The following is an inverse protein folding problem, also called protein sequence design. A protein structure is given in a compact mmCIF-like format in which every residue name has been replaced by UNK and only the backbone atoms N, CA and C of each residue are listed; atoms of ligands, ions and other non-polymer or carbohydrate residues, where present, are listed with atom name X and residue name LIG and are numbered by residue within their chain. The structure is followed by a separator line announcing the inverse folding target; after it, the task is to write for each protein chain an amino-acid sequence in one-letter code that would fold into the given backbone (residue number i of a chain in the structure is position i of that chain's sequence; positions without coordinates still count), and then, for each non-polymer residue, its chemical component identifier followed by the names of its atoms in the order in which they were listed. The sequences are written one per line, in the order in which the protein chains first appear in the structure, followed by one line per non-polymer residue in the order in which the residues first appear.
data_IF_033829324544
#
_entry.id   IF_033829324544
#
_cell.length_a   1.000
_cell.length_b   1.000
_cell.length_c   1.000
_cell.angle_alpha   90.00
_cell.angle_beta   90.00
_cell.angle_gamma   90.00
#
_symmetry.space_group_name_H-M   'P 1'
#
loop_
_entity.id
_entity.type
_entity.pdbx_description
1 polymer ?
#
# COMPACT_ATOMS: atom_id res chain seq x y z
N UNK A 1 -29.10 10.92 -0.89
CA UNK A 1 -27.51 11.91 -1.58
C UNK A 1 -26.56 11.17 -1.08
N UNK A 2 -25.63 10.75 -2.44
CA UNK A 2 -24.73 10.05 -2.77
C UNK A 2 -23.24 10.87 -1.84
N UNK A 3 -23.20 10.16 -0.91
CA UNK A 3 -21.95 10.73 -0.08
C UNK A 3 -20.87 10.10 -0.56
N UNK A 4 -20.77 10.25 -1.70
CA UNK A 4 -19.17 10.16 -2.43
C UNK A 4 -18.34 11.07 -1.36
N UNK A 5 -17.52 9.86 -0.41
CA UNK A 5 -16.52 9.83 0.49
C UNK A 5 -15.44 10.59 -0.45
N UNK A 6 -15.00 11.43 -0.08
CA UNK A 6 -13.11 12.25 -0.33
C UNK A 6 -12.30 11.80 -0.98
N UNK A 7 -11.54 11.12 -1.84
CA UNK A 7 -10.84 10.65 -1.73
C UNK A 7 -9.52 11.54 -2.28
N UNK A 8 -8.41 11.57 -1.58
CA UNK A 8 -7.17 12.34 -2.30
C UNK A 8 -6.35 11.25 -3.33
N UNK A 9 -5.69 12.17 -4.41
CA UNK A 9 -4.94 11.37 -4.95
C UNK A 9 -3.39 11.82 -4.37
N UNK A 10 -2.36 11.34 -5.61
CA UNK A 10 -1.37 11.37 -4.46
C UNK A 10 -0.55 13.52 -5.13
N UNK A 11 -1.09 14.06 -5.71
CA UNK A 11 -0.81 15.40 -6.23
C UNK A 11 -1.76 16.16 -5.17
N UNK A 12 -2.95 15.76 -4.76
CA UNK A 12 -3.33 16.50 -3.65
C UNK A 12 -3.36 15.77 -2.13
N UNK A 13 -2.50 15.01 -2.07
CA UNK A 13 -2.02 15.19 -0.84
C UNK A 13 -0.53 15.97 -0.60
N UNK A 14 -0.03 15.79 -1.99
CA UNK A 14 1.57 16.64 -1.85
C UNK A 14 1.10 18.41 -1.69
N UNK A 15 0.12 18.59 -2.47
CA UNK A 15 -0.77 20.32 -2.69
C UNK A 15 -0.89 20.52 -1.01
N UNK A 16 -1.37 19.60 -0.56
CA UNK A 16 -1.97 19.82 1.60
C UNK A 16 -1.26 19.80 2.04
N UNK A 17 -0.26 18.81 2.27
CA UNK A 17 0.57 19.10 2.99
C UNK A 17 1.55 19.88 2.73
N UNK A 18 1.67 20.78 1.24
CA UNK A 18 2.72 21.76 0.91
C UNK A 18 1.82 23.25 1.66
N UNK A 19 0.35 22.94 1.62
CA UNK A 19 0.03 24.54 2.00
C UNK A 19 -0.14 24.27 3.59
N UNK A 20 0.11 23.09 4.30
CA UNK A 20 0.32 22.85 5.87
C UNK A 20 1.72 23.29 6.24
N UNK A 21 2.56 23.13 5.00
CA UNK A 21 4.43 23.81 5.62
C UNK A 21 4.05 25.71 5.32
N UNK A 22 3.55 26.05 4.44
CA UNK A 22 3.28 27.05 4.53
C UNK A 22 2.95 27.82 5.45
N UNK A 23 1.91 27.06 6.07
CA UNK A 23 0.84 28.03 7.26
C UNK A 23 1.52 27.91 8.50
N UNK A 24 2.48 26.79 8.61
CA UNK A 24 3.68 26.42 9.94
C UNK A 24 4.50 27.63 9.74
N UNK A 25 5.10 27.73 8.29
CA UNK A 25 6.50 29.02 7.95
C UNK A 25 5.88 29.90 8.18
N UNK A 26 4.81 30.48 8.04
CA UNK A 26 4.24 31.84 8.53
C UNK A 26 4.05 31.80 10.02
N UNK A 27 3.50 31.03 10.66
CA UNK A 27 3.71 31.52 12.23
C UNK A 27 4.63 31.16 13.04
N UNK A 28 6.39 31.02 12.19
CA UNK A 28 7.58 30.66 12.64
C UNK A 28 7.66 29.38 13.29
N UNK A 29 6.64 28.24 13.21
CA UNK A 29 6.53 27.02 13.91
C UNK A 29 7.18 26.05 12.92
N UNK A 30 8.33 25.09 13.31
CA UNK A 30 8.64 23.35 13.10
C UNK A 30 8.01 22.19 13.39
N UNK A 31 7.51 21.45 12.98
CA UNK A 31 6.68 20.52 13.23
C UNK A 31 7.06 19.40 12.13
N UNK A 32 7.06 18.03 12.88
CA UNK A 32 7.57 16.55 12.11
C UNK A 32 5.66 15.59 11.61
N UNK A 33 5.68 15.04 10.38
CA UNK A 33 4.92 14.40 10.26
C UNK A 33 5.39 12.99 9.82
N UNK A 34 5.09 12.02 10.27
CA UNK A 34 5.61 10.86 9.74
C UNK A 34 4.41 10.05 9.26
N UNK A 35 3.91 10.11 7.15
CA UNK A 35 2.83 9.90 6.93
C UNK A 35 3.19 8.25 6.51
N UNK A 36 1.86 7.77 6.94
CA UNK A 36 1.84 5.89 6.57
C UNK A 36 0.72 5.64 5.60
N UNK A 37 0.26 4.43 6.11
CA UNK A 37 -1.14 4.08 5.43
C UNK A 37 -1.24 4.20 3.66
N UNK A 38 -2.60 4.26 3.25
CA UNK A 38 -2.61 4.42 1.72
C UNK A 38 -1.64 5.76 1.55
N UNK A 39 -2.09 7.10 2.13
CA UNK A 39 -1.41 8.46 1.92
C UNK A 39 0.58 8.50 1.01
N UNK A 40 0.64 7.42 2.48
CA UNK A 40 2.23 7.05 1.86
C UNK A 40 2.31 6.29 0.62
N UNK A 41 1.74 5.65 0.88
CA UNK A 41 1.46 4.48 -0.33
C UNK A 41 0.91 5.42 -1.88
N UNK A 42 0.32 5.90 -1.47
CA UNK A 42 -0.11 6.69 -2.95
C UNK A 42 0.90 7.68 -3.45
N UNK A 43 1.83 8.35 -2.43
CA UNK A 43 2.89 9.19 -3.15
C UNK A 43 4.23 8.77 -3.37
N UNK A 44 4.44 7.41 -2.94
CA UNK A 44 5.54 6.78 -3.10
C UNK A 44 5.17 6.03 -4.40
N UNK A 45 3.91 5.93 -4.88
CA UNK A 45 3.66 4.75 -5.88
C UNK A 45 4.51 4.91 -7.53
N UNK A 46 4.76 6.29 -7.50
CA UNK A 46 5.71 6.37 -8.68
C UNK A 46 4.70 6.45 -10.04
N UNK A 47 3.62 6.64 -9.92
CA UNK A 47 2.43 6.71 -11.10
C UNK A 47 0.93 5.84 -11.08
N UNK A 48 1.33 4.75 -10.31
CA UNK A 48 -0.12 3.90 -9.99
C UNK A 48 -1.14 5.29 -9.48
N UNK A 49 -2.46 5.33 -10.03
CA UNK A 49 -3.93 6.35 -9.59
C UNK A 49 -3.94 5.77 -7.94
N UNK A 50 -3.28 5.26 -7.36
CA UNK A 50 -4.28 4.98 -5.94
C UNK A 50 -4.48 6.41 -5.32
N UNK A 51 -5.65 5.98 -4.59
CA UNK A 51 -6.82 7.31 -4.17
C UNK A 51 -7.19 6.94 -3.19
N UNK A 52 -6.80 7.14 -1.27
CA UNK A 52 -7.26 7.29 -0.31
C UNK A 52 -8.68 8.13 0.29
N UNK A 53 -8.83 8.04 1.30
CA UNK A 53 -10.38 8.50 2.13
C UNK A 53 -9.66 9.61 2.98
N UNK A 54 -8.46 9.39 3.51
CA UNK A 54 -7.96 10.01 4.23
C UNK A 54 -6.18 10.34 4.32
N UNK A 55 -5.47 10.83 5.00
CA UNK A 55 -3.85 10.97 5.21
C UNK A 55 -3.57 10.46 6.29
N UNK A 56 -3.69 9.12 6.67
CA UNK A 56 -3.05 8.81 7.50
C UNK A 56 -1.40 9.69 7.97
N UNK A 57 -1.27 9.96 9.31
CA UNK A 57 -0.08 10.68 9.78
C UNK A 57 0.27 10.69 10.54
N UNK A 58 1.74 10.49 11.49
CA UNK A 58 1.89 10.49 13.23
C UNK A 58 2.20 11.83 13.36
N UNK A 59 2.00 12.72 14.20
CA UNK A 59 2.81 14.12 14.89
C UNK A 59 3.13 13.90 16.42
N UNK A 60 4.00 14.36 16.97
CA UNK A 60 3.87 15.19 18.39
C UNK A 60 3.72 16.67 18.14
N UNK A 61 3.23 17.34 17.27
CA UNK A 61 3.18 18.96 17.20
C UNK A 61 1.84 19.33 17.10
N UNK A 62 1.08 19.72 18.54
CA UNK A 62 -0.50 19.70 18.28
C UNK A 62 -0.83 21.07 17.17
N UNK A 63 0.33 22.13 16.56
CA UNK A 63 0.01 22.65 15.86
C UNK A 63 -0.04 22.51 14.47
N UNK A 64 0.08 21.24 13.90
CA UNK A 64 -0.11 20.40 12.88
C UNK A 64 -1.74 19.89 12.50
N UNK A 65 -1.63 19.26 14.27
CA UNK A 65 -3.40 19.32 14.14
C UNK A 65 -4.85 20.66 14.17
N UNK A 66 -3.89 21.93 15.08
CA UNK A 66 -5.00 22.99 15.03
C UNK A 66 -5.03 23.67 13.48
N UNK A 67 -4.07 23.57 13.00
CA UNK A 67 -3.63 24.08 10.87
C UNK A 67 -4.50 23.04 10.05
N UNK A 68 -4.67 21.53 10.75
CA UNK A 68 -5.43 21.17 9.37
C UNK A 68 -6.99 21.11 10.17
N UNK A 69 -7.07 21.17 11.17
CA UNK A 69 -8.65 21.63 11.28
C UNK A 69 -8.64 22.48 10.82
N UNK A 70 -8.16 24.21 11.06
CA UNK A 70 -8.26 24.99 10.02
C UNK A 70 -8.27 25.03 8.53
N UNK A 71 -7.45 24.08 8.03
CA UNK A 71 -7.38 23.88 6.98
C UNK A 71 -8.70 23.57 6.37
N UNK A 72 -9.14 22.37 6.89
CA UNK A 72 -10.40 21.64 6.91
C UNK A 72 -11.32 22.44 6.26
N UNK A 73 -11.87 23.33 7.66
CA UNK A 73 -13.06 24.39 7.35
C UNK A 73 -12.86 25.19 5.94
N UNK A 74 -11.73 25.59 5.92
CA UNK A 74 -11.36 26.91 4.63
C UNK A 74 -11.06 26.37 2.99
N UNK A 75 -10.72 24.99 3.11
CA UNK A 75 -10.50 23.98 2.09
C UNK A 75 -12.35 23.20 1.50
N UNK A 76 -13.14 23.44 2.54
CA UNK A 76 -14.13 22.16 2.85
C UNK A 76 -13.40 21.00 2.36
N UNK A 77 -12.83 19.99 3.22
CA UNK A 77 -11.77 19.15 3.14
C UNK A 77 -12.78 18.18 3.71
N UNK A 78 -13.56 16.87 4.07
CA UNK A 78 -13.57 15.98 5.13
C UNK A 78 -13.05 16.35 6.59
N UNK A 79 -13.53 16.63 8.09
CA UNK A 79 -12.34 17.37 9.30
C UNK A 79 -11.39 15.94 9.36
N UNK A 80 -11.20 14.40 8.79
CA UNK A 80 -10.39 13.63 9.24
C UNK A 80 -9.35 13.97 8.00
N UNK A 81 -9.61 14.78 7.52
CA UNK A 81 -8.28 14.57 6.62
C UNK A 81 -7.38 14.10 6.36
N UNK A 82 -6.88 14.49 7.09
CA UNK A 82 -5.26 14.44 8.01
C UNK A 82 -5.63 13.67 9.51
N UNK A 83 -5.40 12.42 9.33
CA UNK A 83 -5.49 11.05 10.71
C UNK A 83 -5.02 11.29 11.33
N UNK A 84 -4.43 11.99 12.32
CA UNK A 84 -3.20 11.81 13.37
C UNK A 84 -3.63 10.53 14.57
N UNK A 85 -4.17 9.73 14.24
CA UNK A 85 -4.83 8.80 15.08
C UNK A 85 -3.89 7.45 15.18
N UNK A 86 -3.58 7.34 14.09
CA UNK A 86 -2.75 6.48 13.34
C UNK A 86 -1.62 4.80 14.40
N UNK A 87 -1.61 6.31 15.30
CA UNK A 87 -0.55 5.60 16.37
C UNK A 87 -0.31 4.31 17.29
N UNK A 88 -1.66 4.25 17.06
CA UNK A 88 -1.76 2.59 18.26
C UNK A 88 -2.09 1.79 17.61
N UNK A 89 -1.85 2.06 16.27
CA UNK A 89 -1.85 0.55 15.33
C UNK A 89 -0.52 0.39 14.48
N UNK A 90 0.34 1.37 14.67
CA UNK A 90 1.69 1.20 14.29
C UNK A 90 2.70 0.19 15.10
N UNK A 91 3.66 0.09 14.38
CA UNK A 91 4.96 -0.74 15.34
C UNK A 91 6.07 0.43 15.62
N UNK A 92 6.84 0.34 16.24
CA UNK A 92 7.96 1.57 16.64
C UNK A 92 8.25 2.22 15.47
N UNK A 93 8.52 3.98 16.10
CA UNK A 93 8.58 4.41 14.73
C UNK A 93 10.15 4.46 14.48
N UNK A 94 11.00 4.61 13.08
CA UNK A 94 12.00 4.81 13.12
C UNK A 94 12.93 5.65 14.04
N UNK A 95 14.33 5.61 14.32
CA UNK A 95 14.81 6.32 15.03
C UNK A 95 15.00 7.72 14.02
N UNK A 96 14.55 9.13 14.46
CA UNK A 96 14.58 10.67 13.70
C UNK A 96 12.78 10.53 13.08
N UNK A 97 12.10 9.62 13.07
CA UNK A 97 10.96 9.60 11.97
C UNK A 97 9.96 11.08 11.93
N UNK A 98 10.22 11.31 13.29
CA UNK A 98 9.49 12.68 13.90
C UNK A 98 10.07 13.82 14.71
N UNK A 99 11.97 14.00 13.48
CA UNK A 99 12.46 14.63 14.04
C UNK A 99 12.29 16.03 13.02
N UNK A 100 12.36 17.06 13.33
CA UNK A 100 12.25 18.51 12.46
C UNK A 100 13.41 19.30 12.91
N UNK A 101 13.80 20.01 12.29
CA UNK A 101 15.12 21.09 11.99
C UNK A 101 14.65 22.21 12.80
N UNK A 102 15.48 22.99 12.88
CA UNK A 102 15.33 24.58 13.64
C UNK A 102 14.94 25.32 12.84
N UNK A 103 14.66 24.99 11.57
CA UNK A 103 14.11 25.73 10.75
C UNK A 103 12.47 25.90 10.60
N UNK A 104 11.44 26.82 10.68
CA UNK A 104 10.00 26.80 10.32
C UNK A 104 9.59 26.23 9.37
N UNK A 105 8.47 24.94 9.51
CA UNK A 105 8.23 24.44 8.08
C UNK A 105 7.73 23.07 8.78
N UNK A 106 7.30 22.34 7.78
CA UNK A 106 6.28 20.49 8.12
C UNK A 106 7.75 19.66 7.53
N UNK A 107 8.38 19.24 8.20
CA UNK A 107 9.17 18.34 8.06
C UNK A 107 8.05 17.15 7.78
N UNK A 108 8.39 16.14 6.82
CA UNK A 108 7.40 14.79 6.22
C UNK A 108 8.37 13.96 5.93
N UNK A 109 8.03 12.95 6.86
CA UNK A 109 8.92 11.59 6.69
C UNK A 109 7.78 10.67 5.69
N UNK A 110 7.82 10.16 4.96
CA UNK A 110 7.12 8.84 4.85
C UNK A 110 7.40 7.64 4.95
N UNK A 111 6.68 6.64 5.48
CA UNK A 111 7.03 4.99 5.88
C UNK A 111 7.58 4.24 5.01
N UNK A 112 8.84 3.78 4.94
CA UNK A 112 9.40 2.56 3.84
C UNK A 112 7.90 1.84 3.22
N UNK A 113 8.70 1.21 2.21
CA UNK A 113 7.44 -0.16 1.78
C UNK A 113 7.58 -1.07 2.67
N UNK A 114 8.58 -1.38 3.24
CA UNK A 114 8.65 -2.50 4.22
C UNK A 114 7.68 -2.49 5.71
N UNK A 115 8.08 -1.03 5.89
CA UNK A 115 6.95 -1.13 7.27
C UNK A 115 5.52 -0.64 6.95
N UNK A 116 5.15 -0.28 5.47
CA UNK A 116 3.71 0.13 5.31
C UNK A 116 3.29 -1.82 5.02
N UNK A 117 4.16 -2.46 4.42
CA UNK A 117 3.92 -4.28 3.97
C UNK A 117 3.38 -4.51 5.56
N UNK A 118 4.51 -4.60 6.50
CA UNK A 118 4.26 -5.06 7.70
C UNK A 118 2.89 -4.42 8.42
N UNK A 119 2.72 -3.08 8.34
CA UNK A 119 1.09 -2.84 8.70
C UNK A 119 0.09 -3.09 8.06
N UNK A 120 0.24 -3.39 6.41
CA UNK A 120 -0.92 -3.52 6.34
C UNK A 120 -0.98 -5.74 5.96
N UNK A 121 0.17 -6.13 6.52
CA UNK A 121 0.16 -7.81 6.94
C UNK A 121 -0.86 -7.98 8.25
N UNK A 122 -0.33 -6.62 9.44
CA UNK A 122 -0.99 -7.34 10.54
C UNK A 122 -2.41 -6.40 10.39
N UNK A 123 -2.65 -5.48 9.80
CA UNK A 123 -4.46 -4.99 9.67
C UNK A 123 -5.04 -5.94 8.63
N UNK A 124 -4.02 -6.78 7.96
CA UNK A 124 -5.12 -7.82 6.75
C UNK A 124 -6.75 -7.07 6.65
N UNK A 125 -6.93 -5.48 6.20
CA UNK A 125 -8.56 -5.44 5.96
C UNK A 125 -9.03 -6.03 4.52
N UNK A 126 -9.68 -6.24 4.07
CA UNK A 126 -10.66 -6.80 3.03
C UNK A 126 -9.71 -5.68 1.86
N UNK A 127 -9.74 -4.19 2.47
CA UNK A 127 -9.11 -3.15 1.36
C UNK A 127 -7.60 -2.72 1.44
N UNK A 128 -7.29 -4.03 2.21
CA UNK A 128 -5.43 -3.60 2.24
C UNK A 128 -4.96 -4.76 1.26
N UNK A 129 -5.51 -5.68 0.72
CA UNK A 129 -5.26 -6.94 -0.45
C UNK A 129 -4.27 -6.37 -1.77
N UNK A 130 -4.99 -5.18 -2.25
CA UNK A 130 -4.37 -4.02 -3.14
C UNK A 130 -3.11 -3.66 -3.03
N UNK A 131 -3.46 -3.06 -1.63
CA UNK A 131 -1.93 -2.68 -1.21
C UNK A 131 -0.84 -3.43 -0.77
N UNK A 132 -1.20 -4.58 -0.18
CA UNK A 132 -0.55 -5.69 0.08
C UNK A 132 0.27 -6.37 -1.43
N UNK A 133 -0.35 -6.38 -2.17
CA UNK A 133 0.03 -6.97 -3.59
C UNK A 133 1.50 -6.03 -4.19
N UNK A 134 1.08 -4.64 -4.35
CA UNK A 134 1.53 -3.42 -4.59
C UNK A 134 3.11 -3.18 -4.11
N UNK A 135 2.53 -3.06 -2.79
CA UNK A 135 4.13 -3.44 -1.92
C UNK A 135 5.27 -4.34 -2.05
N UNK A 136 4.40 -5.85 -1.95
CA UNK A 136 5.14 -7.08 -2.67
C UNK A 136 5.91 -6.67 -3.53
N UNK A 137 5.18 -6.47 -4.86
CA UNK A 137 5.94 -6.17 -5.78
C UNK A 137 7.29 -5.25 -6.20
N UNK A 138 6.80 -3.83 -5.24
CA UNK A 138 7.86 -3.48 -5.14
C UNK A 138 9.27 -3.47 -4.13
N UNK A 139 8.66 -4.78 -3.49
CA UNK A 139 9.75 -5.35 -2.39
C UNK A 139 10.27 -6.66 -3.21
N UNK A 140 10.15 -6.80 -4.22
CA UNK A 140 10.42 -8.28 -5.23
C UNK A 140 10.26 -9.50 -4.13
N UNK A 141 9.31 -9.28 -3.15
CA UNK A 141 8.07 -10.33 -2.30
C UNK A 141 6.55 -10.81 -2.48
N UNK A 142 7.08 -11.26 -4.12
CA UNK A 142 5.36 -11.32 -4.76
C UNK A 142 5.19 -13.32 -4.52
N UNK A 143 6.96 -13.74 -4.49
CA UNK A 143 6.50 -15.15 -4.22
C UNK A 143 7.00 -15.30 -2.74
N UNK A 144 7.09 -14.36 -1.33
CA UNK A 144 7.32 -14.77 -0.52
C UNK A 144 6.52 -15.82 0.36
N UNK A 145 7.10 -16.49 1.03
CA UNK A 145 6.61 -17.76 1.67
C UNK A 145 5.83 -17.63 3.15
N UNK A 146 4.97 -17.72 3.78
CA UNK A 146 4.83 -17.30 5.14
C UNK A 146 5.85 -17.06 5.95
N UNK A 147 6.60 -17.25 6.04
CA UNK A 147 8.19 -17.31 7.20
C UNK A 147 8.80 -16.21 6.72
N UNK A 148 8.64 -16.07 5.52
CA UNK A 148 9.08 -14.35 5.02
C UNK A 148 8.59 -13.22 5.24
N UNK A 149 7.10 -13.63 5.48
CA UNK A 149 6.09 -12.53 5.71
C UNK A 149 6.07 -12.29 7.14
N UNK A 150 6.02 -13.43 7.93
CA UNK A 150 6.44 -13.69 9.74
C UNK A 150 7.85 -12.89 9.66
N UNK A 151 8.86 -12.70 9.48
CA UNK A 151 9.75 -12.71 9.86
C UNK A 151 9.89 -10.60 9.53
N UNK A 152 9.30 -10.22 8.20
CA UNK A 152 8.88 -8.99 7.94
C UNK A 152 8.02 -8.37 9.25
N UNK A 153 7.47 -9.16 9.80
CA UNK A 153 6.05 -8.42 10.93
C UNK A 153 7.24 -8.12 12.14
N UNK A 154 7.62 -9.05 12.07
CA UNK A 154 8.70 -9.32 13.37
C UNK A 154 10.20 -8.47 13.57
N UNK A 155 9.97 -8.00 12.50
CA UNK A 155 11.31 -6.97 12.03
C UNK A 155 10.87 -5.72 13.05
N UNK A 156 9.71 -5.02 12.34
CA UNK A 156 8.99 -4.23 12.87
C UNK A 156 8.24 -4.14 14.31
N UNK A 157 7.23 -5.01 14.31
CA UNK A 157 6.74 -5.03 15.86
C UNK A 157 7.65 -5.86 16.73
N UNK A 158 8.29 -4.95 17.03
CA UNK A 158 8.81 -5.92 18.23
C UNK A 158 8.69 -5.86 19.47
N UNK A 159 7.63 -5.05 19.65
CA UNK A 159 6.57 -5.16 21.12
C UNK A 159 5.14 -5.79 21.22
N UNK A 160 5.53 -7.15 22.32
CA UNK A 160 4.65 -8.08 22.16
C UNK A 160 3.01 -7.39 22.85
N UNK A 161 3.19 -6.50 23.67
CA UNK A 161 1.92 -5.84 24.22
C UNK A 161 1.02 -5.11 23.32
N UNK A 162 1.82 -4.35 22.58
CA UNK A 162 1.35 -3.68 21.31
C UNK A 162 0.35 -4.52 20.18
N UNK A 163 1.52 -5.74 20.39
CA UNK A 163 0.41 -6.75 19.41
C UNK A 163 -0.51 -7.26 20.36
N UNK A 164 -0.79 -7.76 20.98
CA UNK A 164 -1.67 -8.27 21.77
C UNK A 164 -2.75 -7.35 22.30
N UNK A 165 -2.65 -5.89 21.81
CA UNK A 165 -3.94 -4.87 21.78
C UNK A 165 -4.42 -4.84 20.24
N UNK A 166 -3.52 -5.10 19.23
CA UNK A 166 -3.51 -4.71 18.02
C UNK A 166 -4.76 -6.19 17.30
N UNK A 167 -4.00 -7.62 18.06
CA UNK A 167 -4.58 -8.47 17.47
C UNK A 167 -5.71 -8.97 18.31
N UNK A 168 -5.92 -8.78 19.68
CA UNK A 168 -6.85 -8.88 20.56
C UNK A 168 -6.65 -10.84 20.72
N UNK A 169 -5.71 -11.12 20.91
CA UNK A 169 -5.39 -12.96 20.64
C UNK A 169 -4.41 -13.31 21.79
N UNK A 170 -4.76 -14.42 22.66
CA UNK A 170 -4.20 -15.18 23.34
C UNK A 170 -2.52 -15.51 23.11
N UNK A 171 -2.78 -15.91 21.81
CA UNK A 171 -0.96 -16.43 20.95
C UNK A 171 -1.31 -15.94 19.93
N UNK A 172 -0.22 -14.99 19.95
CA UNK A 172 0.34 -13.75 19.19
C UNK A 172 1.02 -14.96 17.92
N UNK A 173 1.92 -15.44 18.05
CA UNK A 173 2.60 -16.23 17.44
C UNK A 173 1.91 -16.67 16.48
N UNK A 174 0.70 -17.47 16.72
CA UNK A 174 -0.56 -18.17 15.58
C UNK A 174 -1.07 -17.59 15.26
N UNK A 175 -1.43 -15.95 15.69
CA UNK A 175 -1.74 -15.01 14.60
C UNK A 175 -1.11 -14.79 13.59
N UNK A 176 0.08 -13.99 13.82
CA UNK A 176 0.79 -13.54 12.95
C UNK A 176 0.79 -14.78 11.66
N UNK A 177 1.20 -16.20 12.61
CA UNK A 177 1.43 -16.88 11.53
C UNK A 177 0.35 -17.25 10.33
N UNK A 178 -0.77 -16.87 10.83
CA UNK A 178 -2.07 -17.24 10.21
C UNK A 178 -2.44 -15.93 9.08
N UNK A 179 -2.06 -14.51 9.88
CA UNK A 179 -1.85 -13.75 9.03
C UNK A 179 -0.71 -13.90 7.87
N UNK A 180 -0.02 -14.36 7.79
CA UNK A 180 1.19 -14.79 7.07
C UNK A 180 0.72 -15.71 5.72
N UNK A 181 0.19 -16.89 6.34
CA UNK A 181 -0.57 -17.78 5.37
C UNK A 181 -1.33 -17.07 4.32
N UNK A 182 -2.74 -16.27 5.39
CA UNK A 182 -2.98 -15.76 4.42
C UNK A 182 -2.55 -14.45 3.28
N UNK A 183 -1.92 -13.85 3.71
CA UNK A 183 -0.80 -13.16 2.65
C UNK A 183 -0.03 -13.74 1.73
N UNK A 184 0.29 -15.00 1.63
CA UNK A 184 0.95 -15.96 0.82
C UNK A 184 0.24 -16.04 -0.35
N UNK A 185 -0.84 -16.80 0.59
CA UNK A 185 -2.35 -16.77 -0.19
C UNK A 185 -2.51 -15.95 -1.27
N UNK A 186 -2.64 -15.11 -0.73
CA UNK A 186 -3.33 -14.35 -1.66
C UNK A 186 -2.06 -13.80 -2.92
N UNK A 187 -1.08 -13.69 -2.73
CA UNK A 187 0.19 -13.36 -3.18
C UNK A 187 0.26 -14.52 -4.36
N UNK A 188 0.17 -15.55 -4.25
CA UNK A 188 0.16 -16.40 -4.91
C UNK A 188 -0.97 -16.67 -5.81
N UNK A 189 -1.90 -16.34 -5.47
CA UNK A 189 -3.27 -16.22 -6.29
C UNK A 189 -3.25 -15.10 -7.69
N UNK A 190 -2.79 -14.09 -6.97
CA UNK A 190 -2.41 -12.96 -8.04
C UNK A 190 -1.18 -13.18 -9.22
N UNK A 191 0.19 -14.30 -8.67
CA UNK A 191 0.66 -14.80 -9.39
C UNK A 191 0.50 -15.80 -10.28
N UNK A 192 -0.61 -16.56 -10.28
CA UNK A 192 -1.57 -17.27 -11.03
C UNK A 192 -2.43 -16.31 -12.30
N UNK A 193 -3.21 -15.54 -11.40
CA UNK A 193 -4.00 -14.90 -12.36
C UNK A 193 -2.90 -13.97 -13.36
N UNK A 194 -1.38 -13.25 -12.96
CA UNK A 194 -0.99 -12.56 -13.91
C UNK A 194 0.08 -13.55 -15.10
N UNK A 195 0.03 -14.60 -15.16
CA UNK A 195 0.37 -15.75 -16.09
C UNK A 195 -0.20 -15.93 -17.03
N UNK A 196 -0.08 -15.39 -18.34
CA UNK A 196 -0.41 -15.49 -19.93
C UNK A 196 -1.06 -16.93 -19.81
N UNK A 197 -2.30 -17.45 -20.10
CA UNK A 197 -2.58 -18.64 -20.59
C UNK A 197 -1.73 -19.58 -21.59
N UNK A 198 -0.95 -20.24 -21.43
CA UNK A 198 -0.05 -21.08 -21.98
C UNK A 198 -1.37 -21.73 -23.04
N UNK A 199 -1.28 -21.29 -24.52
CA UNK A 199 -2.13 -22.55 -25.30
C UNK A 199 -1.55 -23.35 -25.56
N UNK A 200 -2.59 -24.46 -25.37
CA UNK A 200 -2.03 -25.52 -25.58
C UNK A 200 -0.99 -26.13 -26.86
N UNK A 201 -0.27 -26.29 -27.33
CA UNK A 201 0.53 -26.70 -27.64
C UNK A 201 -0.11 -27.39 -29.37
N UNK A 202 -0.85 -26.74 -29.97
CA UNK A 202 -1.86 -27.27 -31.35
C UNK A 202 -1.23 -28.73 -31.85
N UNK A 203 -1.57 -29.69 -31.17
CA UNK A 203 -1.20 -30.88 -32.06
C UNK A 203 -2.01 -30.86 -34.10
N UNK A 204 -0.68 -30.28 -35.06
CA UNK A 204 -0.41 -30.86 -36.22
C UNK A 204 -1.21 -32.26 -36.32
N UNK A 205 -2.48 -31.88 -37.11
CA UNK A 205 -2.67 -33.08 -37.80
C UNK A 205 -2.27 -33.31 -39.30
N UNK A 206 -1.64 -34.16 -39.51
CA UNK A 206 -0.84 -34.72 -41.14
C UNK A 206 -2.05 -34.72 -42.30
N UNK A 207 -2.08 -33.72 -43.05
CA UNK A 207 -2.53 -34.12 -44.30
C UNK A 207 -2.09 -35.03 -45.15
N UNK A 208 -3.06 -35.31 -45.25
CA UNK A 208 -3.41 -36.90 -46.17
C UNK A 208 -3.65 -36.33 -47.35
N UNK A 209 -2.17 -36.33 -48.30
CA UNK A 209 -2.07 -36.28 -49.90
C UNK A 209 -2.89 -37.06 -50.09
N UNK A 210 -3.98 -37.00 -51.51
CA UNK A 210 -4.68 -37.31 -52.55
C UNK A 210 -3.98 -37.63 -53.67
N UNK A 211 -3.97 -39.23 -53.84
CA UNK A 211 -3.10 -39.29 -55.47
C UNK A 211 -4.34 -38.97 -56.79
N UNK A 212 -3.63 -38.24 -57.78
CA UNK A 212 -4.25 -38.04 -58.80
C UNK A 212 -4.41 -38.94 -59.83
N UNK A 213 -5.52 -39.25 -60.39
CA UNK A 213 -6.11 -40.21 -61.24
C UNK A 213 -6.16 -39.48 -62.39
N UNK A 214 -5.34 -40.22 -63.65
CA UNK A 214 -5.21 -39.42 -65.13
C UNK A 214 -6.34 -39.66 -65.80
N UNK A 215 -6.34 -38.78 -67.21
CA UNK A 215 -7.55 -38.87 -68.14
C UNK A 215 -6.12 -38.83 -69.39
N UNK A 216 -6.19 -39.96 -70.02
CA UNK A 216 -5.75 -40.33 -71.17
C UNK A 216 -6.91 -41.29 -71.92
N UNK A 217 -7.09 -41.01 -73.12
CA UNK A 217 -6.28 -41.24 -74.31
C UNK A 217 -6.81 -40.09 -75.57
N UNK A 218 -5.88 -40.02 -76.59
CA UNK A 218 -5.76 -40.21 -77.86
C UNK A 218 -6.44 -39.61 -78.77
N UNK A 219 -5.72 -39.43 -80.02
CA UNK A 219 -5.05 -38.84 -81.11
C UNK A 219 -6.37 -38.65 -82.42
N UNK A 220 -6.47 -37.38 -83.02
CA UNK A 220 -6.14 -37.60 -84.74
C UNK A 220 -5.11 -36.53 -84.77
#
# INVERSE_FOLDING_TARGET
MSNTRHEFSATEIIDLLSDLDKRLKARGISAAVFVVGGAAIAVTSGGNPRRTEDIDAITRDEAVVDEAGAMAIQRKLPEDWLNTRASAWMPPLPEGALQHGDAPGLHITYATDEFLLATKLIAQRRKDAADIIALAGRLHMEQASAGDLERLISRYYTDRDALEFILDGSDIDREIQLLALRAERLLANQSAVSRPATQPAGTKTPVVRRPDRGTSPERS
#
